data_IF_163478992435
#
_entry.id   IF_163478992435
#
_cell.length_a   1.000
_cell.length_b   1.000
_cell.length_c   1.000
_cell.angle_alpha   90.00
_cell.angle_beta   90.00
_cell.angle_gamma   90.00
#
_symmetry.space_group_name_H-M   'P 1'
#
loop_
_entity.id
_entity.type
_entity.pdbx_description
1 polymer ?
#
# COMPACT_ATOMS: atom_id res chain seq x y z
N UNK A 1 -8.96 36.99 -65.16
CA UNK A 1 -8.87 36.85 -63.11
C UNK A 1 -9.43 35.15 -63.63
N UNK A 2 -8.68 34.17 -63.56
CA UNK A 2 -8.71 32.71 -63.90
C UNK A 2 -9.16 32.37 -62.39
N UNK A 3 -10.37 32.12 -62.64
CA UNK A 3 -11.27 31.46 -61.50
C UNK A 3 -10.79 29.59 -61.08
N UNK A 4 -9.90 28.82 -62.47
CA UNK A 4 -10.07 27.57 -62.03
C UNK A 4 -9.17 27.33 -61.54
N UNK A 5 -7.44 27.98 -61.39
CA UNK A 5 -6.13 27.55 -61.15
C UNK A 5 -6.15 27.99 -59.37
N UNK A 6 -6.92 28.75 -58.69
CA UNK A 6 -7.39 28.58 -57.42
C UNK A 6 -7.47 27.43 -56.31
N UNK A 7 -8.68 26.45 -57.14
CA UNK A 7 -9.71 25.96 -56.92
C UNK A 7 -8.90 24.66 -56.51
N UNK A 8 -7.86 24.29 -57.77
CA UNK A 8 -6.77 23.69 -57.16
C UNK A 8 -6.00 23.24 -55.98
N UNK A 9 -5.32 24.66 -56.09
CA UNK A 9 -4.09 25.04 -54.94
C UNK A 9 -4.79 24.60 -53.43
N UNK A 10 -6.18 25.69 -53.09
CA UNK A 10 -6.54 25.36 -51.83
C UNK A 10 -6.98 23.82 -51.42
N UNK A 11 -7.41 23.06 -52.60
CA UNK A 11 -8.13 21.65 -52.21
C UNK A 11 -7.19 20.69 -51.92
N UNK A 12 -5.64 20.85 -52.31
CA UNK A 12 -4.54 20.00 -52.35
C UNK A 12 -3.90 19.88 -50.76
N UNK A 13 -3.42 21.98 -50.07
CA UNK A 13 -3.49 21.92 -48.48
C UNK A 13 -4.76 21.01 -48.10
N UNK A 14 -5.68 21.19 -48.45
CA UNK A 14 -6.51 20.94 -47.27
C UNK A 14 -6.10 19.42 -47.08
N UNK A 15 -6.14 18.69 -48.03
CA UNK A 15 -5.69 16.63 -48.33
C UNK A 15 -4.43 16.28 -47.54
N UNK A 16 -3.22 17.40 -47.66
CA UNK A 16 -2.15 17.27 -47.16
C UNK A 16 -2.06 17.56 -45.46
N UNK A 17 -3.00 18.61 -45.22
CA UNK A 17 -3.51 19.11 -43.86
C UNK A 17 -4.21 17.80 -43.29
N UNK A 18 -5.20 16.98 -43.84
CA UNK A 18 -5.74 15.98 -42.92
C UNK A 18 -4.92 15.02 -43.17
N UNK A 19 -3.91 14.43 -44.38
CA UNK A 19 -2.99 13.54 -44.08
C UNK A 19 -1.96 13.43 -42.84
N UNK A 20 -1.43 14.94 -42.51
CA UNK A 20 -0.60 14.63 -41.53
C UNK A 20 -1.42 14.81 -40.36
N UNK A 21 -2.73 15.28 -40.13
CA UNK A 21 -3.65 14.96 -38.82
C UNK A 21 -3.92 13.60 -38.47
N UNK A 22 -4.63 13.24 -39.32
CA UNK A 22 -4.26 11.29 -39.57
C UNK A 22 -2.74 10.85 -38.79
N UNK A 23 -2.09 10.93 -39.32
CA UNK A 23 -0.69 10.22 -38.82
C UNK A 23 -0.30 10.73 -37.45
N UNK A 24 -0.84 11.97 -36.96
CA UNK A 24 -0.16 12.05 -36.09
C UNK A 24 -1.49 11.47 -34.73
N UNK A 25 -2.59 11.39 -35.59
CA UNK A 25 -3.08 10.78 -34.26
C UNK A 25 -3.21 9.61 -34.45
N UNK A 26 -2.83 8.63 -35.34
CA UNK A 26 -1.91 6.91 -35.11
C UNK A 26 -1.05 7.04 -34.43
N UNK A 27 -0.33 7.94 -34.69
CA UNK A 27 1.32 7.92 -33.58
C UNK A 27 0.85 8.15 -32.15
N UNK A 28 -0.32 8.54 -31.60
CA UNK A 28 -0.89 9.24 -30.56
C UNK A 28 -1.67 7.89 -29.61
N UNK A 29 -2.04 7.24 -30.94
CA UNK A 29 -2.79 5.45 -30.58
C UNK A 29 -2.03 4.89 -29.81
N UNK A 30 -0.88 4.51 -30.71
CA UNK A 30 0.09 3.69 -30.74
C UNK A 30 1.09 4.28 -29.14
N UNK A 31 1.27 5.33 -28.56
CA UNK A 31 2.16 5.67 -28.04
C UNK A 31 1.28 5.50 -26.60
N UNK A 32 -0.34 4.96 -26.29
CA UNK A 32 -0.90 4.85 -25.00
C UNK A 32 -1.16 3.51 -25.50
N UNK A 33 -0.29 2.53 -26.15
CA UNK A 33 -0.12 1.05 -25.81
C UNK A 33 0.58 1.14 -24.41
N UNK A 34 0.44 1.04 -23.09
CA UNK A 34 0.75 0.15 -21.93
C UNK A 34 1.31 -1.06 -22.42
N UNK A 35 2.21 -1.19 -22.25
CA UNK A 35 3.24 -1.90 -22.24
C UNK A 35 3.14 -2.57 -20.70
N UNK A 36 2.24 -3.31 -20.63
CA UNK A 36 1.81 -4.34 -19.92
C UNK A 36 2.81 -5.19 -19.55
N UNK A 37 4.21 -4.90 -19.41
CA UNK A 37 4.88 -5.41 -19.30
C UNK A 37 4.48 -7.07 -18.13
N UNK A 38 4.69 -8.19 -18.05
CA UNK A 38 4.16 -9.03 -17.19
C UNK A 38 5.55 -9.12 -16.52
N UNK A 39 5.49 -8.20 -15.17
CA UNK A 39 6.02 -8.10 -14.14
C UNK A 39 6.03 -9.43 -13.67
N UNK A 40 6.94 -9.50 -12.92
CA UNK A 40 7.10 -10.95 -11.71
C UNK A 40 6.37 -11.04 -10.92
N UNK A 41 5.52 -12.23 -10.72
CA UNK A 41 4.53 -12.13 -9.84
C UNK A 41 5.47 -11.81 -8.22
N UNK A 42 4.09 -11.08 -7.84
CA UNK A 42 5.03 -10.41 -6.79
C UNK A 42 5.05 -11.70 -5.61
N UNK A 43 5.65 -11.51 -4.69
CA UNK A 43 6.01 -12.39 -3.35
C UNK A 43 4.90 -11.99 -2.14
N UNK A 44 4.57 -12.48 -1.26
CA UNK A 44 4.00 -12.29 0.05
C UNK A 44 4.65 -11.41 0.35
N UNK A 45 5.96 -11.56 0.38
CA UNK A 45 6.67 -10.30 1.24
C UNK A 45 6.75 -9.27 0.39
N UNK A 46 6.85 -8.88 -0.55
CA UNK A 46 6.52 -7.81 -1.40
C UNK A 46 5.34 -6.80 -1.27
N UNK A 47 4.11 -7.75 -0.98
CA UNK A 47 2.66 -7.00 -1.20
C UNK A 47 2.89 -6.48 0.43
N UNK A 48 3.48 -7.34 1.33
CA UNK A 48 3.67 -6.95 2.77
C UNK A 48 4.46 -5.81 2.71
N UNK A 49 5.71 -5.07 2.63
CA UNK A 49 6.07 -4.19 2.46
C UNK A 49 5.36 -3.38 1.71
N UNK A 50 5.00 -3.75 0.59
CA UNK A 50 4.15 -2.02 0.21
C UNK A 50 3.24 -1.46 0.93
N UNK A 51 2.61 -2.44 1.99
CA UNK A 51 1.31 -1.94 2.83
C UNK A 51 2.45 -1.32 4.24
N UNK A 52 3.39 -1.95 4.57
CA UNK A 52 4.48 -1.30 5.62
C UNK A 52 5.27 0.13 4.87
N UNK A 53 5.51 0.33 3.89
CA UNK A 53 5.23 1.83 3.29
C UNK A 53 4.22 2.71 2.93
N UNK A 54 2.88 2.41 2.90
CA UNK A 54 2.13 2.79 3.29
C UNK A 54 1.79 3.31 4.37
N UNK A 55 2.32 2.88 5.84
CA UNK A 55 2.29 3.13 7.15
C UNK A 55 3.41 3.78 7.62
N UNK A 56 4.69 3.92 7.23
CA UNK A 56 5.42 5.02 6.63
C UNK A 56 5.42 6.25 6.74
N UNK A 57 4.44 6.44 5.56
CA UNK A 57 4.06 7.63 4.80
C UNK A 57 2.98 8.28 5.47
N UNK A 58 2.16 7.08 6.24
CA UNK A 58 1.12 7.79 6.99
C UNK A 58 1.63 8.39 8.03
N UNK A 59 2.74 8.18 8.79
CA UNK A 59 3.65 8.53 10.12
C UNK A 59 4.21 9.73 9.87
N UNK A 60 5.06 9.52 8.47
CA UNK A 60 5.12 11.02 7.86
C UNK A 60 4.42 11.98 7.24
N UNK A 61 3.21 11.76 6.89
CA UNK A 61 1.94 12.53 7.21
C UNK A 61 1.91 13.38 8.31
N UNK A 62 1.51 12.52 9.23
CA UNK A 62 1.35 13.14 11.03
C UNK A 62 2.65 14.30 11.24
N UNK A 63 3.63 14.25 10.87
CA UNK A 63 4.96 15.08 11.30
C UNK A 63 5.17 16.78 10.60
N UNK A 64 3.62 17.04 9.75
CA UNK A 64 3.91 18.41 9.78
C UNK A 64 2.96 19.10 8.81
N UNK A 65 2.56 19.93 8.61
CA UNK A 65 1.41 20.92 7.69
C UNK A 65 1.84 20.52 6.56
N UNK A 66 0.97 20.18 5.52
CA UNK A 66 1.03 19.97 3.87
C UNK A 66 0.13 20.20 3.41
N UNK A 67 0.51 20.43 1.26
CA UNK A 67 -0.79 20.56 0.89
C UNK A 67 -1.44 19.35 0.19
N UNK A 68 -2.63 19.22 0.56
CA UNK A 68 -3.44 17.98 0.22
C UNK A 68 -2.93 17.45 -1.50
N UNK A 69 -2.49 18.03 -1.98
CA UNK A 69 -1.40 17.34 -3.73
C UNK A 69 -0.57 16.91 -2.68
N UNK A 70 0.49 17.42 -2.08
CA UNK A 70 1.83 16.64 -1.57
C UNK A 70 1.40 15.67 -1.18
N UNK A 71 0.34 15.20 -0.13
CA UNK A 71 0.51 14.46 0.59
C UNK A 71 -0.50 13.11 -0.26
N UNK A 72 -1.06 13.25 -1.18
CA UNK A 72 -1.58 12.71 -2.18
C UNK A 72 -0.23 11.96 -3.05
N UNK A 73 1.12 13.16 -3.48
CA UNK A 73 2.09 12.86 -3.74
C UNK A 73 2.85 11.69 -3.28
N UNK A 74 2.70 11.81 -1.52
CA UNK A 74 3.71 11.12 -1.30
C UNK A 74 2.81 9.44 -1.33
N UNK A 75 1.76 9.70 -1.09
CA UNK A 75 0.98 8.01 -0.94
C UNK A 75 0.86 7.23 -2.27
N UNK A 76 1.59 8.06 -4.14
CA UNK A 76 0.90 7.70 -5.20
C UNK A 76 1.92 6.55 -5.09
N UNK A 77 3.23 6.95 -4.88
CA UNK A 77 4.48 5.47 -5.15
C UNK A 77 3.43 4.29 -4.56
N UNK A 78 2.66 3.85 -3.54
CA UNK A 78 2.06 2.56 -3.26
C UNK A 78 0.72 2.78 -3.08
N UNK A 79 -0.10 3.80 -3.33
CA UNK A 79 -1.69 3.79 -3.69
C UNK A 79 -1.59 4.04 -5.01
N UNK A 80 -2.66 3.54 -5.73
CA UNK A 80 -3.57 4.28 -6.97
C UNK A 80 -4.14 5.75 -6.58
N UNK A 81 -3.86 6.46 -7.34
CA UNK A 81 -4.33 7.55 -7.46
C UNK A 81 -5.67 8.31 -6.76
N UNK A 82 -6.23 7.74 -7.53
CA UNK A 82 -8.19 7.22 -6.87
C UNK A 82 -7.95 7.04 -5.28
N UNK A 83 -7.69 6.20 -4.67
CA UNK A 83 -7.12 5.71 -3.73
C UNK A 83 -6.53 6.83 -2.29
N UNK A 84 -5.35 7.31 -2.76
CA UNK A 84 -4.69 8.49 -2.24
C UNK A 84 -5.59 9.39 -1.86
N UNK A 85 -6.13 10.19 -3.11
CA UNK A 85 -7.23 10.96 -2.83
C UNK A 85 -8.26 10.61 -1.94
N UNK A 86 -8.90 9.31 -2.04
CA UNK A 86 -9.55 9.18 -0.69
C UNK A 86 -8.97 9.01 0.39
N UNK A 87 -8.23 8.69 0.54
CA UNK A 87 -7.29 8.44 2.37
C UNK A 87 -7.28 9.49 2.33
N UNK A 88 -6.66 10.69 1.69
CA UNK A 88 -5.91 12.23 2.38
C UNK A 88 -7.40 12.94 2.37
N UNK A 89 -8.77 12.29 1.68
CA UNK A 89 -9.85 13.46 2.26
C UNK A 89 -10.59 12.69 3.42
N UNK A 90 -10.49 11.05 3.60
CA UNK A 90 -10.74 11.18 5.41
C UNK A 90 -9.91 11.34 6.04
N UNK A 91 -8.09 11.63 5.99
CA UNK A 91 -7.69 12.09 7.23
C UNK A 91 -7.05 13.07 7.43
N UNK A 92 -7.25 14.25 6.39
CA UNK A 92 -6.96 15.05 6.38
C UNK A 92 -7.73 16.44 7.01
N UNK A 93 -6.81 16.80 8.20
CA UNK A 93 -7.72 18.07 8.26
C UNK A 93 -6.91 19.60 8.59
N UNK A 94 -8.00 20.57 8.33
CA UNK A 94 -7.54 22.03 8.07
C UNK A 94 -6.68 22.72 8.81
N UNK A 95 -5.66 22.98 9.13
CA UNK A 95 -4.51 24.12 10.05
C UNK A 95 -4.03 25.50 9.23
N UNK A 96 -3.35 25.96 10.00
CA UNK A 96 -2.97 27.58 9.56
C UNK A 96 -2.15 27.85 8.34
N UNK A 97 -1.42 26.42 7.98
CA UNK A 97 -0.31 26.52 7.08
C UNK A 97 -0.47 25.46 5.99
N UNK A 98 -1.90 24.62 6.23
CA UNK A 98 -2.14 23.66 5.03
C UNK A 98 -2.87 22.61 5.99
N UNK A 99 -2.90 21.65 5.61
CA UNK A 99 -3.09 20.39 6.32
C UNK A 99 -2.09 19.12 6.92
N UNK A 100 -3.04 18.86 8.40
CA UNK A 100 -2.28 17.70 8.73
C UNK A 100 -2.62 16.63 9.03
N UNK A 101 -2.53 15.00 9.19
CA UNK A 101 -2.53 14.38 9.86
C UNK A 101 -2.64 14.30 11.59
N UNK A 102 -3.63 14.01 11.67
CA UNK A 102 -3.70 13.63 13.88
C UNK A 102 -3.11 12.29 13.33
N UNK A 103 -2.52 11.59 14.63
CA UNK A 103 -1.77 10.61 15.02
C UNK A 103 -3.32 10.03 16.02
N UNK A 104 -4.17 9.52 15.32
CA UNK A 104 -5.41 8.51 15.58
C UNK A 104 -5.05 7.28 15.64
N UNK A 105 -5.85 6.03 16.79
CA UNK A 105 -5.50 4.72 16.69
C UNK A 105 -6.52 4.12 16.05
N UNK A 106 -7.65 4.96 14.95
CA UNK A 106 -8.57 4.74 14.12
C UNK A 106 -8.78 5.84 13.27
N UNK A 107 -7.54 5.74 12.11
CA UNK A 107 -7.74 6.57 11.20
C UNK A 107 -9.16 6.01 10.06
N UNK A 108 -9.68 7.09 9.26
CA UNK A 108 -10.86 6.48 8.75
C UNK A 108 -10.27 5.98 7.13
N UNK A 109 -10.56 4.43 6.68
CA UNK A 109 -9.61 4.17 5.51
C UNK A 109 -8.86 3.65 5.91
N UNK A 110 -8.20 3.39 7.03
CA UNK A 110 -6.29 2.82 7.23
C UNK A 110 -6.52 1.34 6.67
N UNK A 111 -4.91 1.64 6.46
CA UNK A 111 -4.34 0.13 6.22
C UNK A 111 -4.26 -0.64 7.86
N UNK A 112 -5.46 -1.99 7.87
CA UNK A 112 -5.48 -2.84 9.21
C UNK A 112 -4.27 -2.92 9.62
N UNK A 113 -4.19 -3.15 10.88
CA UNK A 113 -3.03 -3.79 11.24
C UNK A 113 -2.83 -5.31 11.56
N UNK A 114 -2.70 -5.62 10.48
CA UNK A 114 -2.49 -7.07 9.92
C UNK A 114 -0.76 -7.14 11.08
N UNK A 115 -0.74 -8.79 11.39
CA UNK A 115 -0.11 -9.30 11.85
C UNK A 115 1.16 -9.76 11.07
N UNK A 116 1.44 -9.76 10.09
CA UNK A 116 2.32 -10.32 8.96
C UNK A 116 3.21 -11.37 9.11
N UNK A 117 2.07 -12.45 9.66
CA UNK A 117 2.47 -13.91 10.24
C UNK A 117 1.61 -14.67 9.02
N UNK A 118 1.28 -15.66 9.70
CA UNK A 118 0.66 -17.01 8.94
C UNK A 118 -1.06 -16.84 9.07
N UNK A 119 -1.52 -15.75 9.99
CA UNK A 119 -2.88 -15.74 10.03
C UNK A 119 -2.80 -14.26 8.95
N UNK A 120 -2.48 -13.68 8.65
CA UNK A 120 -2.07 -12.54 7.49
C UNK A 120 -2.13 -13.54 6.49
N UNK A 121 -3.18 -13.96 5.65
CA UNK A 121 -3.07 -14.18 4.16
C UNK A 121 -3.14 -13.43 2.87
N UNK A 122 -2.74 -14.38 1.85
CA UNK A 122 -3.18 -13.15 0.51
C UNK A 122 -4.09 -14.10 -0.69
N UNK A 123 -4.87 -13.34 -0.86
CA UNK A 123 -6.22 -13.66 -1.90
C UNK A 123 -5.50 -13.81 -3.50
N UNK A 124 -5.37 -14.43 -4.26
CA UNK A 124 -5.33 -13.94 -5.76
C UNK A 124 -6.81 -14.13 -6.58
N UNK A 125 -7.05 -13.18 -7.78
CA UNK A 125 -7.92 -13.49 -8.78
C UNK A 125 -7.83 -12.40 -9.28
N UNK A 126 -7.76 -12.60 -10.75
CA UNK A 126 -7.43 -11.53 -11.65
C UNK A 126 -6.99 -10.97 -11.89
N UNK A 127 -5.48 -10.84 -11.79
CA UNK A 127 -4.49 -10.57 -11.26
C UNK A 127 -4.41 -8.98 -10.04
N UNK A 128 -5.29 -8.91 -9.59
CA UNK A 128 -5.74 -8.30 -8.14
C UNK A 128 -5.22 -9.40 -6.79
N UNK A 129 -4.38 -8.66 -5.76
CA UNK A 129 -3.52 -9.45 -4.58
C UNK A 129 -4.55 -8.89 -3.30
N UNK A 130 -5.53 -9.36 -2.73
CA UNK A 130 -5.76 -9.23 -1.74
C UNK A 130 -5.28 -9.78 -0.28
N UNK A 131 -4.81 -8.59 0.52
CA UNK A 131 -4.22 -9.29 1.42
C UNK A 131 -5.68 -8.83 2.81
N UNK A 132 -5.20 -10.25 3.55
CA UNK A 132 -6.60 -10.18 4.32
C UNK A 132 -6.03 -11.01 5.63
N UNK A 133 -6.89 -10.70 6.34
CA UNK A 133 -6.49 -11.37 7.73
C UNK A 133 -8.18 -11.71 8.72
N UNK A 134 -8.37 -12.69 9.25
CA UNK A 134 -9.34 -12.44 9.99
C UNK A 134 -9.72 -11.98 11.92
N UNK A 135 -10.41 -10.92 11.69
CA UNK A 135 -10.44 -10.66 13.43
C UNK A 135 -11.69 -10.49 14.14
N UNK A 136 -11.69 -10.23 15.57
CA UNK A 136 -13.11 -10.33 16.15
C UNK A 136 -13.66 -11.53 16.69
N UNK A 137 -12.57 -12.53 16.70
CA UNK A 137 -12.86 -13.97 17.55
C UNK A 137 -12.60 -13.80 18.96
N UNK A 138 -12.03 -12.60 19.29
CA UNK A 138 -11.13 -12.43 20.71
C UNK A 138 -12.89 -12.04 21.82
N UNK A 139 -13.14 -13.00 22.49
CA UNK A 139 -14.19 -12.65 23.98
C UNK A 139 -12.89 -12.58 25.17
N UNK A 140 -11.73 -11.82 24.56
CA UNK A 140 -11.03 -11.29 26.22
C UNK A 140 -11.23 -9.88 25.91
N UNK A 141 -12.00 -9.43 26.43
CA UNK A 141 -12.66 -7.74 26.79
C UNK A 141 -13.95 -7.37 27.56
N UNK A 142 -13.75 -6.12 27.69
CA UNK A 142 -15.53 -5.48 27.69
C UNK A 142 -16.10 -5.45 26.53
N UNK A 143 -15.68 -5.52 25.43
CA UNK A 143 -16.25 -5.29 23.85
C UNK A 143 -15.70 -6.39 23.31
N UNK A 144 -17.22 -6.95 22.69
CA UNK A 144 -17.00 -7.86 21.19
C UNK A 144 -17.14 -7.88 20.27
N UNK A 145 -16.27 -7.79 19.00
CA UNK A 145 -16.95 -7.83 17.72
C UNK A 145 -17.06 -8.26 16.87
N UNK A 146 -17.68 -8.09 16.32
CA UNK A 146 -18.26 -9.00 14.91
C UNK A 146 -17.34 -9.60 14.61
N UNK A 147 -16.77 -11.23 13.96
CA UNK A 147 -16.11 -11.28 12.98
C UNK A 147 -15.87 -11.18 12.02
N UNK A 148 -14.97 -10.79 11.35
CA UNK A 148 -14.84 -10.18 9.97
C UNK A 148 -13.53 -10.33 9.19
N UNK A 149 -13.14 -9.93 8.03
CA UNK A 149 -12.20 -10.03 7.55
C UNK A 149 -11.82 -8.65 6.98
N UNK A 150 -10.56 -8.12 7.75
CA UNK A 150 -9.91 -6.82 7.74
C UNK A 150 -9.32 -7.35 5.58
N UNK A 151 -9.21 -6.46 5.17
CA UNK A 151 -8.90 -6.72 3.46
C UNK A 151 -8.44 -5.39 2.97
N UNK A 152 -7.10 -5.27 2.38
CA UNK A 152 -6.60 -4.51 1.02
C UNK A 152 -6.43 -5.23 0.08
N UNK A 153 -6.76 -4.67 -1.36
CA UNK A 153 -6.33 -5.22 -2.34
C UNK A 153 -5.53 -3.65 -3.22
N UNK A 154 -4.36 -4.96 -3.41
CA UNK A 154 -3.06 -4.53 -4.74
C UNK A 154 -3.07 -4.76 -5.87
N UNK A 155 -2.97 -4.22 -6.89
CA UNK A 155 -2.72 -4.57 -7.93
C UNK A 155 -1.45 -3.80 -8.96
N UNK A 156 -1.19 -4.39 -9.98
CA UNK A 156 -0.12 -4.07 -10.59
C UNK A 156 0.02 -2.99 -11.24
N UNK A 157 0.51 -1.68 -11.27
CA UNK A 157 0.11 -0.32 -12.33
C UNK A 157 1.21 0.22 -12.32
N UNK A 158 1.10 0.24 -13.35
CA UNK A 158 2.86 0.49 -14.27
C UNK A 158 4.34 0.37 -13.69
N UNK A 159 4.18 -1.05 -13.55
CA UNK A 159 4.61 -1.83 -13.06
C UNK A 159 5.10 -2.16 -11.75
N UNK A 160 4.33 -1.28 -10.70
CA UNK A 160 4.55 -1.43 -9.02
C UNK A 160 3.15 -1.65 -8.40
N UNK A 161 3.35 -2.34 -7.47
CA UNK A 161 1.76 -2.45 -6.60
C UNK A 161 1.25 -1.75 -6.05
N UNK A 162 0.35 -1.47 -6.46
CA UNK A 162 -0.36 -0.20 -5.33
C UNK A 162 -1.41 -0.64 -5.21
N UNK A 163 -1.90 -0.23 -3.70
CA UNK A 163 -3.42 -0.12 -3.08
C UNK A 163 -4.51 0.30 -4.03
N UNK A 164 -5.56 -0.20 -4.14
CA UNK A 164 -6.50 -0.11 -4.59
C UNK A 164 -8.09 0.39 -4.02
N UNK A 165 -7.68 -0.78 -3.09
CA UNK A 165 -9.23 -0.90 -1.88
C UNK A 165 -8.47 -1.08 -0.74
N UNK A 166 -9.07 -0.94 0.48
CA UNK A 166 -9.02 -1.37 1.92
C UNK A 166 -10.75 -0.84 2.17
N UNK A 167 -10.81 -2.45 3.02
CA UNK A 167 -12.24 -2.05 3.40
C UNK A 167 -12.08 -3.46 4.12
N UNK A 168 -13.53 -4.09 4.78
CA UNK A 168 -13.90 -5.15 5.67
C UNK A 168 -14.80 -5.92 4.69
N UNK A 169 -14.81 -7.38 5.16
CA UNK A 169 -16.07 -8.09 4.41
C UNK A 169 -16.40 -9.74 5.63
N UNK A 170 -17.66 -10.01 5.74
CA UNK A 170 -18.06 -10.82 6.62
C UNK A 170 -17.57 -11.90 5.82
N UNK A 171 -17.27 -12.64 4.75
CA UNK A 171 -16.89 -13.51 4.01
C UNK A 171 -15.40 -13.14 3.67
N UNK A 172 -14.25 -14.92 3.25
CA UNK A 172 -13.66 -14.60 3.36
C UNK A 172 -12.74 -14.22 1.74
N UNK A 173 -12.13 -13.28 1.26
CA UNK A 173 -11.70 -12.33 -0.34
C UNK A 173 -12.08 -13.89 -0.91
N UNK A 174 -12.68 -14.17 -2.37
CA UNK A 174 -12.36 -14.62 -3.31
C UNK A 174 -11.23 -15.03 -4.09
N UNK A 175 -10.71 -15.99 -4.57
CA UNK A 175 -9.31 -16.52 -5.22
C UNK A 175 -8.61 -17.55 -4.71
N UNK A 176 -7.70 -17.83 -5.04
CA UNK A 176 -6.64 -18.97 -4.54
C UNK A 176 -5.71 -18.37 -3.77
N UNK A 177 -5.44 -18.73 -2.72
CA UNK A 177 -4.37 -18.45 -1.31
C UNK A 177 -2.92 -18.75 -2.23
N UNK A 178 -2.82 -17.51 -1.95
CA UNK A 178 -0.98 -17.29 -2.18
C UNK A 178 -0.26 -17.97 -0.99
N UNK A 179 0.43 -18.94 -1.53
CA UNK A 179 1.52 -19.82 -0.20
C UNK A 179 2.29 -19.09 0.51
N UNK A 180 2.64 -19.09 1.45
CA UNK A 180 3.69 -18.55 2.11
C UNK A 180 5.23 -19.31 1.65
N UNK A 181 6.05 -18.60 0.91
CA UNK A 181 7.13 -19.60 0.88
C UNK A 181 7.82 -19.73 1.84
N UNK A 182 7.86 -21.21 1.60
CA UNK A 182 9.10 -22.04 2.91
C UNK A 182 10.44 -21.36 3.09
N UNK A 183 10.34 -20.78 4.32
CA UNK A 183 12.28 -20.06 4.49
C UNK A 183 13.01 -21.58 3.73
N UNK A 184 13.66 -21.31 2.54
CA UNK A 184 14.99 -22.30 2.13
C UNK A 184 15.68 -22.36 3.08
N UNK A 185 15.73 -23.67 3.54
CA UNK A 185 16.82 -24.01 4.40
C UNK A 185 18.07 -23.89 3.60
N UNK A 186 19.00 -23.13 4.27
CA UNK A 186 19.76 -22.17 3.59
C UNK A 186 20.37 -23.31 4.97
N UNK A 187 21.37 -24.62 4.38
CA UNK A 187 21.96 -25.42 4.82
C UNK A 187 23.49 -24.37 5.35
N UNK A 188 23.40 -24.04 6.99
CA UNK A 188 24.36 -23.69 7.12
C UNK A 188 25.96 -24.06 7.91
N UNK A 189 26.23 -24.96 6.55
CA UNK A 189 27.69 -25.83 6.74
C UNK A 189 28.75 -24.80 7.25
N UNK A 190 29.16 -24.18 8.30
CA UNK A 190 29.85 -23.74 8.22
C UNK A 190 30.69 -24.26 9.40
N UNK A 191 31.35 -24.99 9.40
CA UNK A 191 32.74 -25.67 9.87
C UNK A 191 33.24 -24.40 10.77
N UNK A 192 32.60 -24.30 11.95
CA UNK A 192 34.09 -23.70 12.89
C UNK A 192 34.26 -24.87 14.47
N UNK A 193 35.63 -25.26 14.05
CA UNK A 193 35.88 -25.75 15.27
C UNK A 193 35.80 -25.23 16.35
N UNK A 194 35.68 -25.46 17.64
CA UNK A 194 35.38 -25.33 18.79
C UNK A 194 37.22 -25.02 19.35
N UNK A 195 37.05 -23.89 20.07
CA UNK A 195 37.91 -23.92 20.75
C UNK A 195 37.78 -22.89 21.81
N UNK A 196 37.25 -22.84 22.94
CA UNK A 196 37.96 -22.14 24.25
C UNK A 196 36.89 -21.44 25.53
N UNK A 197 36.00 -21.64 26.41
CA UNK A 197 36.39 -21.24 27.53
C UNK A 197 34.99 -20.01 28.18
N UNK A 198 34.38 -21.24 28.76
CA UNK A 198 33.42 -20.19 29.78
C UNK A 198 33.33 -18.64 29.91
N UNK A 199 32.61 -17.67 30.10
CA UNK A 199 32.44 -16.98 31.30
C UNK A 199 31.19 -16.52 30.99
N UNK A 200 30.24 -16.84 31.87
CA UNK A 200 29.10 -15.96 32.09
C UNK A 200 28.76 -15.14 31.93
N UNK A 201 28.46 -13.90 31.04
CA UNK A 201 27.74 -12.72 31.48
C UNK A 201 26.09 -12.72 31.56
N UNK A 202 25.84 -12.60 33.22
CA UNK A 202 24.81 -12.38 32.94
C UNK A 202 24.21 -10.93 32.77
N UNK A 203 23.18 -11.14 31.70
CA UNK A 203 22.13 -9.51 31.36
C UNK A 203 21.07 -9.54 32.40
N UNK A 204 21.10 -8.31 32.86
CA UNK A 204 19.85 -8.28 33.72
C UNK A 204 18.64 -7.96 33.08
N UNK A 205 17.74 -9.00 33.55
CA UNK A 205 16.21 -8.54 33.16
C UNK A 205 15.62 -7.51 34.51
N UNK A 206 15.22 -6.55 33.81
CA UNK A 206 14.85 -5.71 34.99
C UNK A 206 13.09 -6.11 35.03
N UNK A 207 13.11 -7.11 36.46
CA UNK A 207 11.70 -7.41 37.13
C UNK A 207 11.48 -6.01 37.66
N UNK A 208 9.88 -5.77 37.36
CA UNK A 208 9.33 -4.79 37.72
C UNK A 208 8.59 -5.06 39.07
N UNK A 209 8.93 -4.92 40.26
CA UNK A 209 8.28 -5.36 41.41
C UNK A 209 7.63 -4.19 41.68
N UNK A 210 6.49 -4.32 41.49
CA UNK A 210 5.32 -3.17 42.16
C UNK A 210 4.62 -3.64 43.17
N UNK A 211 5.39 -3.10 44.56
CA UNK A 211 5.20 -3.09 45.85
C UNK A 211 3.83 -2.64 45.85
N UNK A 212 2.82 -2.97 46.15
CA UNK A 212 1.78 -2.31 46.92
C UNK A 212 1.81 -2.32 48.18
N UNK A 213 2.21 -0.94 49.03
CA UNK A 213 2.18 -0.66 50.26
C UNK A 213 1.99 1.04 50.51
N UNK A 214 1.31 1.74 50.35
CA UNK A 214 0.74 3.21 50.99
C UNK A 214 -0.66 3.27 51.05
N UNK A 215 -1.29 2.65 51.63
CA UNK A 215 -2.76 3.12 52.64
C UNK A 215 -2.10 3.68 53.95
N UNK A 216 -2.56 4.71 54.28
CA UNK A 216 -2.46 5.73 55.23
C UNK A 216 -0.69 6.96 54.77
N UNK A 217 -1.49 7.69 54.09
CA UNK A 217 -1.00 8.97 54.83
C UNK A 217 -1.63 10.25 54.23
N UNK A 218 -3.36 9.84 53.84
CA UNK A 218 -4.49 11.26 53.84
C UNK A 218 -5.39 11.32 54.82
N UNK A 219 -4.95 11.79 55.85
CA UNK A 219 -6.32 12.03 56.81
C UNK A 219 -7.76 12.43 56.40
#
# INVERSE_FOLDING_TARGET
MNIYAKKGADHMKNVWSFLLCGLLTAAFVFLCADFAEAGEKPTRASLFETLQSVSDVHFQLTEKERTKKDMISLLEPYMEHAMAAKYVEANAFPEQAGWIFYGTDAPEVAIPFFSYDENTKVAVKDGSYTVYECVGDQDRGPVSYQKNYQTVTLKNIGGSFKVTAIGQSDTKPAGEDMMAEQPDEKETNSNFADNKKEDHAVFPLFVIDVNWTLAELFS
#
